data_IF_292640246316
#
_entry.id   IF_292640246316
#
_cell.length_a   1.000
_cell.length_b   1.000
_cell.length_c   1.000
_cell.angle_alpha   90.00
_cell.angle_beta   90.00
_cell.angle_gamma   90.00
#
_symmetry.space_group_name_H-M   'P 1'
#
loop_
_entity.id
_entity.type
_entity.pdbx_description
1 polymer ?
#
# COMPACT_ATOMS: atom_id res chain seq x y z
N UNK A 1 10.03 31.89 67.83
CA UNK A 1 11.25 31.56 68.75
C UNK A 1 11.20 30.12 69.20
N UNK A 2 11.45 29.46 68.02
CA UNK A 2 12.50 29.07 67.61
C UNK A 2 13.34 27.47 68.93
N UNK A 3 13.19 26.41 68.81
CA UNK A 3 14.05 25.76 69.03
C UNK A 3 13.46 24.27 68.64
N UNK A 4 13.54 23.32 68.02
CA UNK A 4 14.82 22.19 68.02
C UNK A 4 14.36 20.91 69.21
N UNK A 5 13.96 19.89 68.83
CA UNK A 5 15.23 18.75 69.35
C UNK A 5 14.98 17.42 68.43
N UNK A 6 15.68 16.88 68.07
CA UNK A 6 16.16 15.92 67.07
C UNK A 6 15.68 14.21 67.61
N UNK A 7 15.01 13.33 66.90
CA UNK A 7 14.93 11.95 66.53
C UNK A 7 15.59 11.16 68.33
N UNK A 8 15.07 10.05 67.78
CA UNK A 8 15.51 8.54 68.62
C UNK A 8 14.26 7.62 68.38
N UNK A 9 14.38 6.79 67.52
CA UNK A 9 13.75 5.28 67.42
C UNK A 9 13.74 4.91 66.17
N UNK A 10 15.23 4.02 65.36
CA UNK A 10 15.41 2.62 65.63
C UNK A 10 13.92 1.73 65.12
N UNK A 11 14.16 1.37 63.80
CA UNK A 11 14.61 -0.40 64.07
C UNK A 11 12.45 -0.55 63.92
N UNK A 12 12.13 -1.29 62.41
CA UNK A 12 12.09 -2.45 62.43
C UNK A 12 11.62 -3.23 60.73
N UNK A 13 12.68 -3.43 59.77
CA UNK A 13 12.43 -4.08 58.67
C UNK A 13 11.14 -5.26 58.88
N UNK A 14 10.31 -4.98 57.69
CA UNK A 14 9.24 -5.88 57.59
C UNK A 14 8.97 -6.16 56.31
N UNK A 15 9.34 -6.75 54.89
CA UNK A 15 9.30 -6.77 53.60
C UNK A 15 8.41 -7.79 53.30
N UNK A 16 6.77 -7.75 53.48
CA UNK A 16 5.77 -7.98 52.91
C UNK A 16 6.38 -8.49 51.09
N UNK A 17 6.43 -9.67 50.80
CA UNK A 17 6.43 -9.87 49.28
C UNK A 17 5.22 -10.31 49.17
N UNK A 18 4.31 -9.45 47.74
CA UNK A 18 3.30 -9.45 47.28
C UNK A 18 3.86 -11.00 46.49
N UNK A 19 3.37 -12.11 46.63
CA UNK A 19 3.46 -12.99 45.34
C UNK A 19 2.18 -12.88 44.50
N UNK A 20 2.32 -11.98 43.08
CA UNK A 20 1.82 -12.42 42.13
C UNK A 20 2.12 -13.49 41.09
N UNK A 21 0.67 -14.17 41.04
CA UNK A 21 0.78 -15.23 40.51
C UNK A 21 0.35 -14.70 38.71
N UNK A 22 1.40 -14.76 37.99
CA UNK A 22 1.50 -14.37 36.76
C UNK A 22 0.78 -15.79 35.89
N UNK A 23 -0.67 -15.90 35.41
CA UNK A 23 -1.41 -16.75 34.32
C UNK A 23 -0.12 -16.65 33.10
N UNK A 24 0.19 -17.83 32.66
CA UNK A 24 1.09 -18.43 31.82
C UNK A 24 -0.12 -17.96 30.38
N UNK A 25 0.37 -17.26 29.56
CA UNK A 25 0.31 -17.04 28.26
C UNK A 25 0.62 -18.02 27.24
N UNK A 26 -0.16 -18.73 26.50
CA UNK A 26 -0.39 -19.70 25.56
C UNK A 26 0.38 -19.70 24.56
N UNK A 27 2.49 -19.69 24.72
CA UNK A 27 3.09 -19.53 23.41
C UNK A 27 2.23 -19.96 22.03
N UNK A 28 1.92 -19.23 20.99
CA UNK A 28 1.28 -19.42 19.80
C UNK A 28 2.89 -20.05 19.04
N UNK A 29 3.32 -20.93 18.81
CA UNK A 29 4.59 -21.77 18.19
C UNK A 29 4.86 -20.35 16.83
N UNK A 30 5.46 -19.31 17.15
CA UNK A 30 6.16 -18.36 15.96
C UNK A 30 7.46 -19.68 15.18
N UNK A 31 7.33 -19.87 14.23
CA UNK A 31 8.51 -20.83 13.76
C UNK A 31 9.35 -19.85 13.70
N UNK A 32 10.56 -20.14 14.40
CA UNK A 32 11.64 -19.30 15.33
C UNK A 32 12.46 -19.35 13.56
N UNK A 33 12.76 -18.55 13.04
CA UNK A 33 14.15 -18.51 12.17
C UNK A 33 15.13 -19.29 12.47
N UNK A 34 16.04 -19.81 11.35
CA UNK A 34 17.16 -20.77 11.74
C UNK A 34 18.62 -19.88 12.51
N UNK A 35 18.67 -20.38 13.01
CA UNK A 35 20.20 -19.91 14.05
C UNK A 35 21.07 -18.85 13.46
N UNK A 36 20.88 -17.45 14.18
CA UNK A 36 21.98 -16.44 13.73
C UNK A 36 21.44 -15.19 12.56
N UNK A 37 20.12 -16.11 12.14
CA UNK A 37 19.45 -14.83 11.16
C UNK A 37 18.64 -14.09 11.94
N UNK A 38 18.70 -12.69 11.49
CA UNK A 38 18.08 -11.37 12.44
C UNK A 38 17.34 -10.43 11.26
N UNK A 39 16.20 -10.31 11.09
CA UNK A 39 15.54 -9.42 9.74
C UNK A 39 15.67 -8.39 10.83
N UNK A 40 15.54 -7.73 11.42
CA UNK A 40 16.11 -6.37 11.62
C UNK A 40 17.46 -5.84 11.58
N UNK A 41 18.82 -7.15 11.59
CA UNK A 41 20.00 -6.53 10.72
C UNK A 41 19.85 -7.02 9.78
N UNK A 42 19.12 -7.60 8.75
CA UNK A 42 18.39 -7.78 7.36
C UNK A 42 17.96 -6.36 6.96
N UNK A 43 16.83 -5.28 7.64
CA UNK A 43 16.68 -4.03 7.43
C UNK A 43 17.94 -3.16 7.13
N UNK A 44 18.24 -2.92 8.15
CA UNK A 44 19.39 -2.12 7.82
C UNK A 44 20.39 -2.31 6.92
N UNK A 45 20.97 -3.78 6.56
CA UNK A 45 21.80 -3.46 6.10
C UNK A 45 21.17 -3.82 4.02
N UNK A 46 19.59 -4.26 3.98
CA UNK A 46 18.69 -3.58 2.96
C UNK A 46 18.77 -2.29 2.23
N UNK A 47 18.46 -1.19 3.57
CA UNK A 47 18.28 0.42 3.33
C UNK A 47 19.67 0.96 2.69
N UNK A 48 21.15 0.64 3.53
CA UNK A 48 22.46 0.61 3.53
C UNK A 48 23.07 0.60 2.49
N UNK A 49 22.65 -0.46 1.35
CA UNK A 49 23.49 -1.17 0.80
C UNK A 49 23.00 -1.28 -0.75
N UNK A 50 21.18 -1.34 -0.85
CA UNK A 50 20.39 -1.76 -2.07
C UNK A 50 20.06 -0.46 -3.05
N UNK A 51 19.77 0.82 -1.86
CA UNK A 51 19.96 2.22 -3.21
C UNK A 51 21.15 2.54 -3.67
N UNK A 52 22.24 1.98 -3.40
CA UNK A 52 23.49 2.23 -3.81
C UNK A 52 23.61 2.48 -5.65
N UNK A 53 23.13 1.49 -6.30
CA UNK A 53 23.29 1.29 -7.55
C UNK A 53 22.42 0.60 -8.43
N UNK A 54 20.67 1.13 -8.13
CA UNK A 54 19.59 1.01 -8.40
C UNK A 54 18.43 1.95 -7.34
N UNK A 55 17.42 2.24 -8.25
CA UNK A 55 16.19 2.19 -7.29
C UNK A 55 16.24 0.84 -6.30
N UNK A 56 15.51 1.01 -5.23
CA UNK A 56 15.23 -0.48 -4.18
C UNK A 56 14.08 -0.40 -5.06
N UNK A 57 13.38 -1.55 -4.60
CA UNK A 57 12.12 -2.00 -4.75
C UNK A 57 11.71 -1.53 -3.87
N UNK A 58 10.11 -1.36 -3.42
CA UNK A 58 9.62 -1.26 -2.03
C UNK A 58 9.45 -3.57 -1.72
N UNK A 59 9.53 -4.01 -0.55
CA UNK A 59 9.35 -5.14 0.02
C UNK A 59 7.84 -5.51 -0.68
N UNK A 60 6.81 -4.51 -0.95
CA UNK A 60 5.66 -4.97 -1.17
C UNK A 60 5.91 -5.43 -2.88
N UNK A 61 6.91 -5.38 -3.61
CA UNK A 61 6.92 -5.59 -5.06
C UNK A 61 6.79 -7.01 -5.19
N UNK A 62 7.87 -7.61 -4.33
CA UNK A 62 7.18 -9.08 -4.96
C UNK A 62 6.55 -9.52 -3.83
N UNK A 63 6.33 -11.50 -3.81
CA UNK A 63 5.63 -11.73 -2.95
C UNK A 63 7.30 -12.48 -2.54
N UNK A 64 6.84 -13.02 -1.19
CA UNK A 64 8.03 -13.81 -0.04
C UNK A 64 8.61 -15.01 -1.21
N UNK A 65 8.48 -15.30 -2.09
CA UNK A 65 8.99 -16.53 -2.96
C UNK A 65 9.76 -16.21 -3.91
N UNK A 66 9.60 -14.35 -4.56
CA UNK A 66 10.35 -14.04 -5.79
C UNK A 66 11.21 -13.33 -4.90
N UNK A 67 11.18 -12.84 -3.59
CA UNK A 67 12.27 -12.73 -2.93
C UNK A 67 13.73 -13.22 -2.81
N UNK A 68 13.38 -14.75 -2.86
CA UNK A 68 14.57 -15.55 -2.94
C UNK A 68 15.21 -15.69 -3.98
N UNK A 69 14.63 -15.47 -5.12
CA UNK A 69 15.33 -15.53 -6.41
C UNK A 69 15.82 -13.87 -6.83
N UNK A 70 15.41 -12.98 -6.23
CA UNK A 70 15.78 -11.46 -6.33
C UNK A 70 17.26 -11.50 -5.49
N UNK A 71 16.82 -11.96 -4.12
CA UNK A 71 18.03 -12.03 -3.06
C UNK A 71 19.35 -12.16 -3.15
N UNK A 72 19.26 -13.83 -3.69
CA UNK A 72 20.26 -14.33 -4.46
C UNK A 72 20.86 -14.21 -6.27
N UNK A 73 20.04 -13.20 -6.84
CA UNK A 73 20.90 -12.48 -8.05
C UNK A 73 21.82 -11.09 -7.31
N UNK A 74 20.90 -10.72 -6.23
CA UNK A 74 21.59 -9.73 -5.20
C UNK A 74 22.81 -9.83 -4.95
N UNK A 75 22.59 -11.03 -4.19
CA UNK A 75 24.17 -11.67 -3.45
C UNK A 75 25.18 -11.02 -3.84
N UNK A 76 25.37 -11.90 -5.47
CA UNK A 76 26.61 -12.18 -6.40
C UNK A 76 26.18 -10.44 -6.54
N UNK A 77 25.72 -9.58 -7.31
CA UNK A 77 26.05 -8.54 -7.90
C UNK A 77 26.43 -7.34 -6.81
N UNK A 78 26.29 -7.47 -5.65
CA UNK A 78 26.47 -6.60 -4.39
C UNK A 78 27.18 -7.18 -3.31
N UNK A 79 28.07 -8.59 -3.68
CA UNK A 79 29.08 -8.94 -2.71
C UNK A 79 28.72 -9.69 -1.36
N UNK A 80 27.57 -9.74 -1.32
CA UNK A 80 26.79 -10.14 0.29
C UNK A 80 27.57 -11.28 0.15
N UNK A 81 27.62 -11.62 1.91
CA UNK A 81 27.92 -12.38 2.42
C UNK A 81 26.49 -13.37 2.45
N UNK A 82 27.84 -15.11 2.82
CA UNK A 82 25.82 -15.90 3.17
C UNK A 82 24.74 -15.41 3.77
N UNK A 83 25.65 -14.55 5.33
CA UNK A 83 24.51 -14.79 6.60
C UNK A 83 23.51 -13.46 6.33
N UNK A 84 24.46 -12.17 5.75
CA UNK A 84 23.82 -10.89 4.80
C UNK A 84 22.56 -11.38 4.49
N UNK A 85 22.91 -12.50 2.96
CA UNK A 85 21.76 -12.83 2.55
C UNK A 85 20.56 -13.03 3.05
N UNK A 86 20.83 -14.02 4.38
CA UNK A 86 19.68 -14.56 4.97
C UNK A 86 18.95 -13.45 5.40
N UNK A 87 19.94 -12.62 6.00
CA UNK A 87 19.01 -11.49 6.96
C UNK A 87 18.21 -10.25 6.22
N UNK A 88 18.86 -9.96 4.98
CA UNK A 88 17.86 -9.32 4.24
C UNK A 88 16.83 -9.91 3.51
N UNK A 89 16.98 -11.39 3.09
CA UNK A 89 16.03 -12.44 2.73
C UNK A 89 14.55 -12.61 3.97
N UNK A 90 14.92 -12.79 5.14
CA UNK A 90 14.23 -12.71 5.95
C UNK A 90 13.51 -11.72 6.67
N UNK A 91 14.20 -10.53 6.48
CA UNK A 91 13.69 -8.99 6.69
C UNK A 91 12.66 -9.05 5.55
N UNK A 92 13.23 -9.20 3.93
CA UNK A 92 12.33 -8.72 3.04
C UNK A 92 10.49 -9.71 3.02
N UNK A 93 10.81 -11.21 3.50
CA UNK A 93 9.88 -11.97 3.82
C UNK A 93 8.74 -11.41 4.77
N UNK A 94 9.20 -11.33 5.91
CA UNK A 94 8.28 -10.32 6.66
C UNK A 94 7.81 -9.71 6.52
N UNK A 95 8.29 -8.38 5.83
CA UNK A 95 7.85 -7.38 5.19
C UNK A 95 6.99 -7.64 4.15
N UNK A 96 7.22 -8.40 3.43
CA UNK A 96 5.94 -8.94 2.17
C UNK A 96 4.98 -9.64 3.89
N UNK A 97 4.88 -10.48 3.83
CA UNK A 97 4.04 -10.90 5.44
C UNK A 97 3.05 -10.19 6.10
N UNK A 98 4.26 -8.94 6.64
CA UNK A 98 3.35 -8.18 7.23
C UNK A 98 2.62 -7.29 6.05
N UNK A 99 3.23 -6.91 4.92
CA UNK A 99 2.43 -6.01 4.37
C UNK A 99 1.15 -6.77 3.44
N UNK A 100 1.13 -8.02 3.27
CA UNK A 100 0.09 -9.01 3.15
C UNK A 100 -0.94 -9.59 4.21
N UNK A 101 -0.68 -9.56 5.47
CA UNK A 101 -1.41 -9.59 6.72
C UNK A 101 -1.81 -7.73 7.12
N UNK A 102 -1.27 -6.88 6.89
CA UNK A 102 -1.89 -5.57 6.60
C UNK A 102 -3.01 -5.78 5.27
N UNK A 103 -2.78 -5.79 3.85
CA UNK A 103 -3.97 -5.39 3.36
C UNK A 103 -4.92 -6.64 3.85
N UNK A 104 -5.03 -7.83 4.25
CA UNK A 104 -5.77 -8.84 4.62
C UNK A 104 -6.43 -8.08 6.01
N UNK A 105 -5.88 -7.56 6.96
CA UNK A 105 -6.43 -6.34 7.69
C UNK A 105 -6.90 -5.10 7.57
N UNK A 106 -6.51 -4.99 6.09
CA UNK A 106 -7.45 -3.57 5.61
C UNK A 106 -8.50 -3.75 4.66
N UNK A 107 -9.09 -4.98 4.90
CA UNK A 107 -10.46 -5.04 4.04
C UNK A 107 -11.60 -4.98 5.50
N UNK A 108 -11.47 -4.70 6.60
CA UNK A 108 -12.66 -3.92 7.55
C UNK A 108 -12.06 -2.53 8.06
N UNK A 109 -12.21 -1.24 7.23
CA UNK A 109 -12.40 -0.37 7.76
C UNK A 109 -11.35 1.04 6.91
N UNK A 110 -12.10 1.73 5.91
CA UNK A 110 -11.07 2.83 5.55
C UNK A 110 -11.17 3.81 6.48
N UNK A 111 -9.66 3.87 6.71
CA UNK A 111 -9.11 5.55 7.13
C UNK A 111 -8.64 6.37 6.20
N UNK A 112 -9.21 7.23 5.86
CA UNK A 112 -9.45 8.70 5.22
C UNK A 112 -8.20 9.04 5.11
N UNK A 113 -6.72 8.90 3.81
CA UNK A 113 -6.56 9.77 3.12
C UNK A 113 -7.77 10.36 2.43
N UNK A 114 -7.92 11.87 2.75
CA UNK A 114 -9.10 12.15 2.04
C UNK A 114 -9.19 11.83 1.16
N UNK A 115 -10.54 10.98 0.98
CA UNK A 115 -11.31 10.64 -0.34
C UNK A 115 -11.71 11.53 -1.38
N UNK A 116 -10.61 11.80 -2.24
CA UNK A 116 -11.37 12.58 -2.83
C UNK A 116 -12.20 12.30 -3.85
N UNK A 117 -13.48 12.65 -3.78
CA UNK A 117 -15.19 11.90 -4.25
C UNK A 117 -14.58 11.75 -5.80
N UNK A 118 -15.19 10.85 -6.17
CA UNK A 118 -14.95 10.54 -7.79
C UNK A 118 -15.58 11.62 -8.65
N UNK A 119 -16.69 12.30 -7.89
CA UNK A 119 -17.17 13.25 -8.62
C UNK A 119 -16.08 14.55 -8.53
N UNK A 120 -15.27 14.71 -7.60
CA UNK A 120 -14.27 15.99 -7.78
C UNK A 120 -12.84 15.51 -8.84
N UNK A 121 -12.55 13.89 -8.43
CA UNK A 121 -11.84 13.71 -9.65
C UNK A 121 -11.79 13.96 -10.68
N UNK A 122 -13.41 13.88 -11.47
CA UNK A 122 -13.99 13.79 -12.88
C UNK A 122 -13.94 14.92 -12.99
N UNK A 123 -14.26 16.05 -12.13
CA UNK A 123 -14.32 17.10 -12.61
C UNK A 123 -13.02 17.87 -12.62
N UNK A 124 -12.32 17.37 -11.82
CA UNK A 124 -10.51 18.40 -12.14
C UNK A 124 -9.82 17.32 -13.05
N UNK A 125 -10.63 16.74 -13.26
CA UNK A 125 -9.32 15.90 -14.25
C UNK A 125 -9.63 15.06 -15.89
N UNK A 126 -10.94 15.19 -15.52
CA UNK A 126 -11.72 14.50 -17.20
C UNK A 126 -12.70 14.79 -18.00
N UNK A 127 -13.74 16.55 -17.35
CA UNK A 127 -15.00 16.84 -17.78
C UNK A 127 -14.26 18.14 -18.77
N UNK A 128 -13.29 18.63 -18.74
CA UNK A 128 -12.22 19.70 -19.46
C UNK A 128 -12.74 18.73 -20.92
N UNK A 129 -12.41 17.68 -21.14
CA UNK A 129 -12.55 16.76 -22.40
C UNK A 129 -14.06 15.96 -22.73
N UNK A 130 -14.38 15.46 -21.07
CA UNK A 130 -15.67 14.27 -21.88
C UNK A 130 -16.47 15.44 -21.56
N UNK A 131 -16.87 16.61 -21.00
CA UNK A 131 -17.47 17.46 -20.47
C UNK A 131 -18.61 16.69 -19.00
N UNK A 132 -19.19 18.13 -18.33
CA UNK A 132 -19.35 17.75 -17.12
C UNK A 132 -20.50 16.13 -16.73
N UNK A 133 -21.29 16.15 -17.73
CA UNK A 133 -22.32 14.62 -17.44
C UNK A 133 -21.67 13.75 -18.94
N UNK A 134 -20.15 13.52 -19.49
CA UNK A 134 -19.48 12.82 -20.05
C UNK A 134 -20.26 12.91 -21.13
N UNK A 135 -20.68 13.83 -22.05
CA UNK A 135 -21.11 13.64 -23.24
C UNK A 135 -20.36 14.10 -24.95
N UNK A 136 -18.94 14.64 -24.30
CA UNK A 136 -18.14 14.22 -25.26
C UNK A 136 -18.09 15.10 -26.47
N UNK A 137 -18.64 16.37 -25.88
CA UNK A 137 -18.96 17.47 -27.27
C UNK A 137 -17.73 17.53 -28.48
N UNK A 138 -16.81 16.86 -27.80
CA UNK A 138 -15.41 17.07 -28.52
C UNK A 138 -14.81 16.56 -29.94
N UNK A 139 -14.49 16.69 -31.26
CA UNK A 139 -14.09 16.24 -31.69
C UNK A 139 -13.26 14.90 -31.65
N UNK A 140 -14.01 13.41 -31.04
CA UNK A 140 -12.96 12.41 -31.44
C UNK A 140 -12.81 11.84 -29.50
N UNK A 141 -13.88 13.17 -28.46
CA UNK A 141 -14.31 12.68 -27.58
C UNK A 141 -15.55 11.79 -27.53
N UNK A 142 -15.73 10.43 -27.06
CA UNK A 142 -16.96 9.66 -27.30
C UNK A 142 -18.20 10.26 -25.83
N UNK A 143 -18.96 9.86 -26.98
CA UNK A 143 -20.07 9.85 -25.35
C UNK A 143 -20.51 8.90 -24.76
N UNK A 144 -20.22 9.12 -23.37
CA UNK A 144 -20.47 8.22 -22.22
C UNK A 144 -21.74 8.43 -21.61
N UNK A 145 -22.73 9.04 -22.39
CA UNK A 145 -23.81 8.77 -21.55
C UNK A 145 -24.73 8.03 -22.86
N UNK A 146 -24.39 7.39 -23.70
CA UNK A 146 -25.24 6.35 -24.65
C UNK A 146 -24.80 5.13 -23.97
N UNK A 147 -26.06 4.47 -23.85
CA UNK A 147 -26.10 3.30 -23.89
C UNK A 147 -25.50 1.55 -25.17
N UNK A 148 -24.85 2.69 -25.94
CA UNK A 148 -24.12 2.07 -26.43
C UNK A 148 -22.52 2.38 -27.02
N UNK A 149 -22.58 2.76 -25.95
CA UNK A 149 -21.26 3.53 -25.66
C UNK A 149 -20.08 2.30 -25.44
N UNK A 150 -18.85 3.38 -24.79
CA UNK A 150 -17.79 2.55 -24.30
C UNK A 150 -17.75 2.22 -22.79
N UNK A 151 -18.83 3.12 -22.29
CA UNK A 151 -18.50 3.10 -21.05
C UNK A 151 -19.89 1.40 -20.60
N UNK A 152 -20.20 0.54 -21.50
CA UNK A 152 -20.93 -0.57 -21.50
C UNK A 152 -20.03 -1.61 -21.50
N UNK A 153 -18.18 -1.09 -21.25
CA UNK A 153 -17.51 -2.17 -21.74
C UNK A 153 -16.88 -2.59 -19.95
N UNK A 154 -16.67 -3.82 -19.55
CA UNK A 154 -16.22 -4.17 -17.96
C UNK A 154 -14.96 -2.94 -17.72
N UNK A 155 -15.48 -3.19 -16.37
CA UNK A 155 -14.71 -2.31 -15.49
C UNK A 155 -13.01 -2.30 -15.52
N UNK A 156 -12.27 -3.27 -15.67
CA UNK A 156 -11.55 -3.65 -15.95
C UNK A 156 -10.81 -2.93 -17.54
N UNK A 157 -11.62 -3.25 -18.11
CA UNK A 157 -11.12 -2.86 -19.90
C UNK A 157 -10.92 -1.14 -19.63
N UNK A 158 -11.62 -0.62 -18.97
CA UNK A 158 -12.20 0.87 -19.10
C UNK A 158 -10.89 1.40 -18.05
N UNK A 159 -10.85 0.34 -16.72
CA UNK A 159 -9.58 1.18 -15.92
C UNK A 159 -8.26 0.99 -16.73
N UNK A 160 -8.14 -0.47 -17.40
CA UNK A 160 -6.88 -0.49 -18.10
C UNK A 160 -6.40 0.91 -19.27
N UNK A 161 -7.70 1.13 -20.28
CA UNK A 161 -7.63 2.49 -20.88
C UNK A 161 -7.45 3.48 -20.59
N UNK A 162 -7.94 3.90 -19.58
CA UNK A 162 -7.55 5.15 -18.41
C UNK A 162 -7.21 5.06 -17.96
N UNK A 163 -5.96 4.11 -17.39
CA UNK A 163 -4.25 4.17 -16.95
C UNK A 163 -3.60 4.76 -17.91
N UNK A 164 -3.60 4.00 -18.72
CA UNK A 164 -2.36 3.46 -19.54
C UNK A 164 -3.03 4.37 -21.23
N UNK A 165 -4.24 5.34 -21.05
CA UNK A 165 -4.71 6.56 -21.94
C UNK A 165 -5.03 5.48 -23.07
N UNK A 166 -5.12 6.37 -23.92
CA UNK A 166 -5.92 5.82 -25.16
C UNK A 166 -5.60 6.17 -26.38
N UNK A 167 -5.59 6.19 -27.83
CA UNK A 167 -5.32 6.79 -28.81
C UNK A 167 -6.05 5.94 -30.06
N UNK A 168 -7.10 6.99 -30.49
CA UNK A 168 -7.77 5.79 -31.57
C UNK A 168 -7.50 6.16 -32.80
N UNK A 169 -7.46 4.91 -34.02
CA UNK A 169 -7.11 5.95 -34.95
C UNK A 169 -7.74 6.61 -35.56
N UNK A 170 -7.57 7.53 -36.49
CA UNK A 170 -8.19 8.40 -37.47
C UNK A 170 -8.62 9.35 -36.03
N UNK A 171 -8.57 9.51 -34.40
CA UNK A 171 -8.23 10.54 -34.02
C UNK A 171 -7.26 11.35 -33.70
N UNK A 172 -8.01 13.11 -33.72
CA UNK A 172 -6.47 13.82 -33.59
C UNK A 172 -6.40 14.15 -31.68
N UNK A 173 -7.33 13.62 -31.31
CA UNK A 173 -7.31 13.85 -29.64
C UNK A 173 -6.85 12.30 -28.98
N UNK A 174 -5.98 12.75 -28.33
CA UNK A 174 -5.50 10.98 -27.35
C UNK A 174 -6.18 11.27 -25.46
N UNK A 175 -6.79 10.35 -25.33
CA UNK A 175 -6.78 10.35 -24.39
C UNK A 175 -5.40 9.99 -23.31
N UNK A 176 -5.10 10.86 -22.31
CA UNK A 176 -3.84 11.05 -21.97
C UNK A 176 -3.87 9.78 -20.42
N UNK A 177 -2.73 8.85 -20.07
CA UNK A 177 -3.11 8.31 -19.11
C UNK A 177 -3.52 9.37 -17.97
N UNK A 178 -3.93 8.07 -17.33
CA UNK A 178 -4.87 8.97 -16.15
C UNK A 178 -5.37 10.10 -16.10
N UNK A 179 -5.34 10.63 -17.16
CA UNK A 179 -6.32 11.52 -17.59
C UNK A 179 -6.01 12.95 -17.53
N UNK A 180 -4.32 12.57 -17.18
CA UNK A 180 -2.97 13.69 -17.41
C UNK A 180 -2.99 13.88 -15.66
N UNK A 181 -3.33 13.17 -15.03
CA UNK A 181 -2.83 13.23 -13.95
C UNK A 181 -2.42 11.93 -12.95
N UNK A 182 -0.84 12.25 -12.79
CA UNK A 182 -0.64 10.78 -12.50
C UNK A 182 -1.05 10.42 -11.05
N UNK A 183 -1.09 11.46 -10.01
CA UNK A 183 -1.38 11.27 -8.60
C UNK A 183 -2.88 10.47 -8.44
N UNK A 184 -3.53 9.71 -9.34
CA UNK A 184 -5.27 8.93 -9.56
C UNK A 184 -4.30 7.80 -9.44
N UNK A 185 -4.65 7.27 -8.33
CA UNK A 185 -4.73 5.31 -8.06
C UNK A 185 -5.64 4.88 -8.70
N UNK A 186 -5.16 3.38 -9.36
CA UNK A 186 -6.40 2.52 -9.84
C UNK A 186 -8.01 2.74 -8.79
N UNK A 187 -7.75 2.38 -7.44
CA UNK A 187 -8.74 2.68 -6.69
C UNK A 187 -10.15 4.31 -7.04
N UNK A 188 -9.41 4.97 -7.04
CA UNK A 188 -10.08 6.24 -7.31
C UNK A 188 -10.66 6.45 -8.97
N UNK A 189 -9.86 6.02 -9.64
CA UNK A 189 -10.35 5.67 -11.26
C UNK A 189 -11.56 4.59 -11.29
N UNK A 190 -11.33 3.66 -10.29
CA UNK A 190 -12.50 2.68 -10.50
C UNK A 190 -13.87 3.20 -9.94
N UNK A 191 -13.79 4.14 -9.20
CA UNK A 191 -14.74 4.67 -8.54
C UNK A 191 -15.19 6.00 -9.48
N UNK A 192 -14.38 6.51 -10.26
CA UNK A 192 -14.94 7.57 -11.54
C UNK A 192 -15.74 6.68 -12.42
N UNK A 193 -15.03 5.60 -12.72
CA UNK A 193 -16.45 4.48 -13.38
C UNK A 193 -17.46 4.52 -13.02
N UNK A 194 -17.65 4.13 -11.70
CA UNK A 194 -19.00 3.93 -11.13
C UNK A 194 -19.89 4.88 -10.62
N UNK A 195 -19.06 6.43 -10.50
CA UNK A 195 -19.83 7.40 -10.87
C UNK A 195 -19.95 8.42 -12.00
N UNK A 196 -19.70 7.54 -13.16
CA UNK A 196 -19.81 7.99 -14.51
C UNK A 196 -21.25 7.13 -14.55
N UNK A 197 -21.06 6.07 -14.26
CA UNK A 197 -22.24 4.96 -14.58
C UNK A 197 -23.41 5.29 -13.83
N UNK A 198 -23.28 5.85 -12.98
CA UNK A 198 -23.91 6.38 -12.14
C UNK A 198 -25.14 7.76 -12.17
N UNK A 199 -24.48 8.20 -12.82
CA UNK A 199 -24.62 9.66 -13.65
C UNK A 199 -25.49 9.42 -14.90
N UNK A 200 -24.87 8.49 -15.35
CA UNK A 200 -25.48 8.69 -16.99
C UNK A 200 -26.87 7.55 -16.93
N UNK A 201 -27.24 6.59 -16.03
CA UNK A 201 -27.48 5.38 -15.96
C UNK A 201 -27.17 4.10 -16.82
N UNK A 202 -25.93 4.35 -17.47
CA UNK A 202 -25.55 2.91 -18.60
C UNK A 202 -24.65 1.78 -17.57
N UNK A 203 -25.28 0.52 -17.44
CA UNK A 203 -25.22 -0.78 -16.61
C UNK A 203 -24.44 -1.57 -17.97
N UNK A 204 -23.11 -2.48 -17.60
CA UNK A 204 -22.97 -3.42 -18.04
C UNK A 204 -23.96 -4.37 -18.50
N UNK A 205 -23.83 -4.96 -19.51
CA UNK A 205 -25.22 -5.95 -19.61
C UNK A 205 -24.77 -7.22 -18.67
N UNK A 206 -25.01 -7.72 -17.89
CA UNK A 206 -24.87 -9.20 -16.74
C UNK A 206 -24.33 -9.91 -18.15
#
# INVERSE_FOLDING_TARGET
MINTFRKMAAEMSVITTVSILTLGSPSLLARSLPDGVDAARGGALWSENCARCHNMRSPSDLNSEQWITSVYHMRVRAGLTGQETRDILAFLQNATKTATQAAVKTESQPSPISARSAKDIYTASCSACHGDKGQGNLPGVPDLTSNKGRLMKPDNVLLANIVSGMQTPGNVMAMPPKGGNADLTDKELGAVITYLRSLTGVTPDE
#
